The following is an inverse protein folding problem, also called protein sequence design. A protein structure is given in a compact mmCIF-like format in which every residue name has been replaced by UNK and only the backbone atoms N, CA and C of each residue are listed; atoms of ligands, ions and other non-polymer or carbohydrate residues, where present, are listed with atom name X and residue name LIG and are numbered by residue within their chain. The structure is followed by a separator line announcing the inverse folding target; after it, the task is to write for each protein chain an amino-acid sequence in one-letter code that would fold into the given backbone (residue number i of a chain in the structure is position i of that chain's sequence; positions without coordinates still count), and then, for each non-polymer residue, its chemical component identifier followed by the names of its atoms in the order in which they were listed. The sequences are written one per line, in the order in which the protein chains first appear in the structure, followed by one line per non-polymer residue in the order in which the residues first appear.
data_IF_159137410502
#
_entry.id   IF_159137410502
#
_cell.length_a   1.000
_cell.length_b   1.000
_cell.length_c   1.000
_cell.angle_alpha   90.00
_cell.angle_beta   90.00
_cell.angle_gamma   90.00
#
_symmetry.space_group_name_H-M   'P 1'
#
loop_
_entity.id
_entity.type
_entity.pdbx_description
1 polymer ?
#
# COMPACT_ATOMS: atom_id res chain seq x y z
N UNK A 1 -1.05 -27.88 -12.14
CA UNK A 1 -1.07 -27.12 -13.38
C UNK A 1 -1.68 -25.55 -12.44
N UNK A 2 -0.54 -24.73 -11.93
CA UNK A 2 -0.52 -23.80 -11.06
C UNK A 2 -1.82 -22.42 -11.82
N UNK A 3 -2.74 -22.04 -11.12
CA UNK A 3 -3.97 -21.51 -12.08
C UNK A 3 -3.51 -20.26 -11.99
N UNK A 4 -3.20 -19.60 -13.47
CA UNK A 4 -2.48 -18.47 -14.22
C UNK A 4 -3.09 -17.00 -13.81
N UNK A 5 -2.91 -16.56 -13.07
CA UNK A 5 -4.01 -15.46 -12.68
C UNK A 5 -3.83 -14.64 -14.11
N UNK A 6 -5.24 -14.13 -14.76
CA UNK A 6 -4.95 -13.33 -15.98
C UNK A 6 -6.32 -12.17 -15.70
N UNK A 7 -5.76 -10.90 -15.95
CA UNK A 7 -6.67 -9.66 -15.91
C UNK A 7 -7.77 -9.99 -16.73
N UNK A 8 -8.91 -9.76 -16.14
CA UNK A 8 -10.59 -9.92 -16.93
C UNK A 8 -10.21 -8.58 -18.19
N UNK A 9 -11.14 -8.48 -19.18
CA UNK A 9 -11.03 -7.41 -19.82
C UNK A 9 -11.58 -6.28 -19.39
N UNK A 10 -12.56 -6.52 -18.72
CA UNK A 10 -13.56 -5.76 -17.63
C UNK A 10 -12.35 -4.66 -16.64
N UNK A 11 -11.42 -5.21 -15.59
CA UNK A 11 -10.13 -5.14 -15.22
C UNK A 11 -9.49 -3.96 -15.52
N UNK A 12 -9.10 -4.45 -17.15
CA UNK A 12 -8.27 -3.67 -17.99
C UNK A 12 -8.60 -2.48 -18.67
N UNK A 13 -9.82 -2.43 -18.72
CA UNK A 13 -10.66 -1.41 -19.23
C UNK A 13 -10.34 0.04 -18.15
N UNK A 14 -10.99 -0.41 -17.15
CA UNK A 14 -11.00 0.51 -15.67
C UNK A 14 -9.22 1.13 -15.73
N UNK A 15 -8.48 1.06 -15.83
CA UNK A 15 -6.93 0.46 -15.70
C UNK A 15 -5.85 1.17 -16.95
N UNK A 16 -6.06 0.76 -18.31
CA UNK A 16 -6.04 1.00 -19.04
C UNK A 16 -5.30 2.56 -19.64
N UNK A 17 -6.22 3.04 -19.43
CA UNK A 17 -6.14 5.21 -19.80
C UNK A 17 -4.94 5.54 -18.43
N UNK A 18 -4.32 4.85 -17.90
CA UNK A 18 -2.82 5.52 -17.05
C UNK A 18 -1.79 4.98 -17.71
N UNK A 19 -1.88 4.00 -18.52
CA UNK A 19 -0.86 3.35 -18.91
C UNK A 19 -0.13 4.33 -20.11
N UNK A 20 1.38 4.62 -20.59
CA UNK A 20 1.71 5.27 -21.32
C UNK A 20 1.47 5.06 -23.13
N UNK A 21 1.24 5.78 -23.81
CA UNK A 21 0.68 5.40 -25.10
C UNK A 21 2.12 4.89 -25.91
N UNK A 22 1.84 3.90 -26.79
CA UNK A 22 2.80 3.19 -27.31
C UNK A 22 3.80 3.92 -28.13
N UNK A 23 4.80 4.48 -28.61
CA UNK A 23 5.53 5.27 -29.69
C UNK A 23 6.11 4.00 -30.49
N UNK A 24 5.70 3.70 -31.95
CA UNK A 24 6.01 3.29 -33.11
C UNK A 24 5.28 2.15 -33.26
N UNK A 25 6.01 1.21 -32.32
CA UNK A 25 5.96 -0.45 -32.48
C UNK A 25 4.82 -0.36 -31.63
N UNK A 26 4.43 -1.96 -31.48
CA UNK A 26 2.97 -2.42 -30.92
C UNK A 26 3.45 -3.13 -29.70
N UNK A 27 3.01 -2.72 -28.90
CA UNK A 27 3.37 -3.21 -27.30
C UNK A 27 3.10 -4.55 -27.16
N UNK A 28 4.06 -5.86 -26.75
CA UNK A 28 3.02 -6.94 -26.28
C UNK A 28 1.93 -6.04 -25.50
N UNK A 29 0.77 -7.45 -25.85
CA UNK A 29 -0.66 -7.94 -24.79
C UNK A 29 -0.04 -6.99 -23.62
N UNK A 30 -0.56 -5.97 -22.77
CA UNK A 30 -0.26 -4.82 -21.94
C UNK A 30 -1.25 -5.92 -20.52
N UNK A 31 -1.96 -6.29 -21.01
CA UNK A 31 -3.11 -7.49 -20.45
C UNK A 31 -2.29 -9.10 -19.69
N UNK A 32 -1.38 -9.38 -20.41
CA UNK A 32 -0.33 -10.61 -20.01
C UNK A 32 0.47 -10.46 -19.43
N UNK A 33 0.77 -9.06 -19.43
CA UNK A 33 2.36 -8.39 -18.83
C UNK A 33 1.50 -8.22 -17.62
N UNK A 34 1.27 -7.49 -16.90
CA UNK A 34 0.27 -6.76 -16.03
C UNK A 34 -0.55 -7.96 -15.21
N UNK A 35 -0.78 -9.20 -15.76
CA UNK A 35 -0.99 -9.83 -14.98
C UNK A 35 0.08 -11.41 -14.49
N UNK A 36 1.13 -11.31 -15.35
CA UNK A 36 2.10 -11.89 -14.70
C UNK A 36 3.28 -10.88 -14.26
N UNK A 37 3.04 -9.76 -14.15
CA UNK A 37 3.32 -8.64 -12.71
C UNK A 37 2.83 -9.34 -11.42
N UNK A 38 1.56 -9.01 -11.72
CA UNK A 38 0.53 -9.80 -10.13
C UNK A 38 0.76 -10.81 -9.86
N UNK A 39 1.02 -12.04 -10.95
CA UNK A 39 1.89 -13.35 -10.55
C UNK A 39 2.66 -12.93 -9.57
N UNK A 40 3.83 -12.37 -10.58
CA UNK A 40 5.14 -12.82 -9.89
C UNK A 40 4.63 -11.94 -8.37
N UNK A 41 4.58 -10.96 -8.01
CA UNK A 41 4.36 -10.05 -7.14
C UNK A 41 3.43 -11.30 -6.15
N UNK A 42 2.35 -11.81 -6.32
CA UNK A 42 1.46 -12.56 -5.41
C UNK A 42 2.44 -13.98 -4.69
N UNK A 43 2.49 -14.41 -5.91
CA UNK A 43 3.73 -16.09 -5.43
C UNK A 43 5.26 -15.44 -5.25
N UNK A 44 5.58 -14.07 -4.96
CA UNK A 44 7.18 -14.05 -4.46
C UNK A 44 8.20 -14.77 -5.19
N UNK A 45 8.11 -14.94 -6.71
CA UNK A 45 8.92 -15.27 -7.65
C UNK A 45 9.96 -14.29 -7.94
N UNK A 46 10.91 -14.81 -8.22
CA UNK A 46 12.44 -13.95 -9.27
C UNK A 46 11.78 -13.61 -9.97
N UNK A 47 11.61 -12.26 -10.90
CA UNK A 47 10.88 -11.81 -12.45
C UNK A 47 11.93 -12.87 -13.44
N UNK A 48 12.94 -13.82 -13.35
CA UNK A 48 13.14 -14.82 -14.45
C UNK A 48 12.95 -15.79 -14.26
N UNK A 49 11.60 -16.09 -13.11
CA UNK A 49 10.78 -17.51 -12.74
C UNK A 49 9.54 -17.05 -13.10
N UNK A 50 9.39 -16.01 -13.48
CA UNK A 50 7.53 -15.70 -14.28
C UNK A 50 7.45 -16.64 -15.26
N UNK A 51 6.06 -17.62 -15.25
CA UNK A 51 5.85 -18.30 -16.18
C UNK A 51 5.66 -17.45 -17.50
N UNK A 52 6.15 -18.33 -18.74
CA UNK A 52 6.43 -18.19 -19.76
C UNK A 52 5.31 -18.19 -20.69
N UNK A 53 3.82 -17.76 -20.43
CA UNK A 53 2.62 -17.66 -20.85
C UNK A 53 2.27 -16.42 -20.58
N UNK A 54 3.34 -15.74 -19.35
CA UNK A 54 2.97 -14.24 -19.54
C UNK A 54 4.38 -13.32 -20.47
N UNK A 55 4.93 -14.06 -21.33
CA UNK A 55 5.56 -13.59 -22.32
C UNK A 55 7.28 -13.54 -21.48
N UNK A 56 7.69 -13.03 -22.04
CA UNK A 56 9.60 -13.02 -21.60
C UNK A 56 9.40 -12.28 -20.35
N UNK A 57 10.42 -13.01 -19.43
CA UNK A 57 11.07 -12.08 -18.14
C UNK A 57 11.32 -11.14 -18.49
N UNK A 58 12.39 -10.86 -18.73
CA UNK A 58 13.05 -9.26 -19.21
C UNK A 58 12.08 -8.10 -19.62
N UNK A 59 11.20 -8.94 -20.50
CA UNK A 59 9.76 -7.80 -20.92
C UNK A 59 8.99 -7.38 -19.47
N UNK A 60 8.67 -8.33 -18.70
CA UNK A 60 7.53 -8.51 -17.94
C UNK A 60 8.49 -7.10 -16.59
N UNK A 61 9.71 -7.70 -16.20
CA UNK A 61 10.68 -6.76 -15.03
C UNK A 61 10.29 -5.50 -15.82
N UNK A 62 10.46 -5.13 -16.90
CA UNK A 62 11.59 -3.90 -17.94
C UNK A 62 9.72 -2.82 -17.69
N UNK A 63 9.16 -4.01 -17.71
CA UNK A 63 7.45 -2.49 -17.97
C UNK A 63 7.42 -2.47 -16.30
N UNK A 64 7.33 -3.53 -15.44
CA UNK A 64 7.42 -3.40 -13.64
C UNK A 64 7.84 -1.81 -13.61
N UNK A 65 9.09 -1.65 -13.66
CA UNK A 65 10.10 -0.91 -13.41
C UNK A 65 9.84 0.48 -14.13
N UNK A 66 10.11 0.32 -15.68
CA UNK A 66 9.20 1.50 -16.55
C UNK A 66 8.38 2.55 -15.65
N UNK A 67 7.32 1.60 -15.61
CA UNK A 67 5.97 1.99 -15.14
C UNK A 67 5.99 2.24 -13.88
N UNK A 68 6.64 1.55 -12.85
CA UNK A 68 6.75 1.91 -11.61
C UNK A 68 7.77 3.87 -11.68
N UNK A 69 8.48 3.91 -12.34
CA UNK A 69 9.47 5.13 -12.48
C UNK A 69 8.31 6.14 -12.58
N UNK A 70 7.42 6.08 -13.66
CA UNK A 70 6.43 6.73 -14.12
C UNK A 70 5.36 7.33 -13.31
N UNK A 71 5.38 6.07 -12.06
CA UNK A 71 4.23 6.52 -10.91
C UNK A 71 2.97 5.88 -11.66
N UNK A 72 2.88 5.02 -12.41
CA UNK A 72 1.40 4.88 -12.86
C UNK A 72 0.48 3.95 -12.12
N UNK A 73 1.76 2.72 -11.18
CA UNK A 73 0.40 2.06 -10.08
C UNK A 73 0.32 2.80 -8.96
N UNK A 74 0.61 4.18 -8.79
CA UNK A 74 0.72 4.99 -8.14
C UNK A 74 -0.92 5.46 -7.81
N UNK A 75 -1.21 6.23 -9.51
CA UNK A 75 -1.76 7.17 -10.44
C UNK A 75 -3.36 6.11 -10.61
N UNK A 76 -3.34 4.86 -10.49
CA UNK A 76 -4.01 3.65 -10.90
C UNK A 76 -4.82 3.75 -9.20
N UNK A 77 -3.78 3.55 -8.28
CA UNK A 77 -4.16 3.37 -6.94
C UNK A 77 -5.14 4.25 -6.09
N UNK A 78 -4.23 5.42 -6.47
CA UNK A 78 -5.56 7.05 -5.69
C UNK A 78 -6.81 6.83 -6.98
N UNK A 79 -6.56 6.77 -7.87
CA UNK A 79 -7.71 7.08 -8.97
C UNK A 79 -9.18 5.85 -8.74
N UNK A 80 -8.79 4.41 -8.45
CA UNK A 80 -9.06 3.71 -7.82
C UNK A 80 -10.19 3.67 -6.45
N UNK A 81 -9.58 4.59 -5.60
CA UNK A 81 -9.43 4.41 -4.17
C UNK A 81 -10.29 5.86 -3.88
N UNK A 82 -9.88 6.86 -5.08
CA UNK A 82 -10.71 8.73 -5.24
C UNK A 82 -12.52 8.23 -5.30
N UNK A 83 -12.87 7.05 -5.78
CA UNK A 83 -14.31 6.82 -6.21
C UNK A 83 -14.67 6.36 -4.98
N UNK A 84 -14.32 6.26 -3.82
CA UNK A 84 -14.94 5.93 -2.60
C UNK A 84 -15.07 7.19 -1.60
N UNK A 85 -14.59 8.36 -1.96
CA UNK A 85 -14.38 9.62 -1.24
C UNK A 85 -15.60 10.08 -0.19
N UNK A 86 -16.92 8.81 -0.12
CA UNK A 86 -17.89 9.39 1.26
C UNK A 86 -17.75 8.11 1.62
N UNK A 87 -16.55 7.82 2.78
CA UNK A 87 -16.73 7.30 4.17
C UNK A 87 -17.06 7.62 5.20
N UNK A 88 -17.96 7.30 5.54
CA UNK A 88 -18.28 8.22 7.08
C UNK A 88 -17.49 7.78 8.05
N UNK A 89 -16.61 7.05 7.81
CA UNK A 89 -15.42 6.49 8.82
C UNK A 89 -14.08 5.88 8.05
N UNK A 90 -12.84 6.64 8.80
CA UNK A 90 -11.37 5.99 8.33
C UNK A 90 -11.23 5.11 9.17
N UNK A 91 -9.64 4.30 9.14
CA UNK A 91 -9.36 3.89 10.30
C UNK A 91 -7.34 3.97 9.28
N UNK A 92 -6.98 4.32 10.10
CA UNK A 92 -5.72 4.69 9.78
C UNK A 92 -4.81 3.23 11.18
N UNK A 93 -3.70 3.03 10.25
CA UNK A 93 -2.54 2.01 11.51
C UNK A 93 -1.70 1.67 10.28
N UNK A 94 -0.50 0.97 11.36
CA UNK A 94 0.84 0.73 10.59
C UNK A 94 1.27 -0.67 10.70
N UNK A 95 2.09 -0.83 10.10
CA UNK A 95 2.58 -2.84 9.44
C UNK A 95 4.05 -3.10 9.38
N UNK A 96 4.73 -3.82 9.73
CA UNK A 96 6.32 -4.16 9.53
C UNK A 96 6.32 -4.86 8.10
N UNK A 97 6.91 -4.48 7.03
CA UNK A 97 7.34 -5.70 6.12
C UNK A 97 8.70 -5.90 6.32
N UNK A 98 9.38 -7.08 5.92
CA UNK A 98 10.60 -7.67 6.00
C UNK A 98 11.16 -7.29 4.63
N UNK A 99 12.37 -6.14 5.28
CA UNK A 99 13.25 -5.96 3.67
C UNK A 99 14.27 -7.66 3.92
N UNK A 100 14.51 -8.20 2.35
CA UNK A 100 15.35 -9.20 2.35
C UNK A 100 16.84 -8.42 2.35
N UNK A 101 17.91 -9.04 2.72
CA UNK A 101 19.16 -8.32 2.65
C UNK A 101 19.49 -7.80 1.13
N UNK A 102 19.18 -8.80 0.38
CA UNK A 102 19.37 -7.85 -1.04
C UNK A 102 18.63 -6.91 -1.65
N UNK A 103 17.86 -6.46 -0.61
CA UNK A 103 16.95 -5.24 -0.76
C UNK A 103 18.18 -4.21 0.05
N UNK A 104 18.52 -4.84 0.94
CA UNK A 104 19.68 -3.51 1.88
C UNK A 104 21.28 -3.80 1.49
N UNK A 105 21.28 -4.39 0.17
CA UNK A 105 22.80 -4.44 0.03
C UNK A 105 23.55 -3.45 -0.70
N UNK A 106 22.31 -2.77 -1.42
CA UNK A 106 23.35 -1.18 -1.76
C UNK A 106 23.01 -0.55 -1.50
N UNK A 107 24.49 -0.29 -0.61
CA UNK A 107 24.61 1.19 0.60
C UNK A 107 24.11 2.45 -0.50
N UNK A 108 25.10 2.91 -1.49
CA UNK A 108 25.39 3.87 -1.55
C UNK A 108 24.79 4.75 -2.71
N UNK A 109 24.09 3.76 -3.97
CA UNK A 109 23.97 4.77 -5.02
C UNK A 109 22.68 4.84 -5.11
N UNK A 110 22.19 6.26 -5.37
CA UNK A 110 20.96 6.79 -5.79
C UNK A 110 20.20 7.61 -4.41
N UNK A 111 19.81 8.60 -5.29
CA UNK A 111 19.44 9.70 -4.57
C UNK A 111 17.96 9.64 -3.83
N UNK A 112 17.70 8.01 -4.23
CA UNK A 112 15.98 7.99 -3.80
C UNK A 112 15.99 7.02 -2.34
N UNK A 113 15.41 7.70 -1.50
CA UNK A 113 15.20 6.84 0.04
C UNK A 113 14.65 5.27 -0.23
N UNK A 114 15.17 4.52 0.64
CA UNK A 114 14.81 3.18 0.44
C UNK A 114 14.22 2.98 1.34
N UNK A 115 13.57 3.64 2.27
CA UNK A 115 12.65 3.15 3.89
C UNK A 115 12.66 1.90 4.72
N UNK A 116 13.97 1.80 4.29
CA UNK A 116 14.63 0.12 5.30
C UNK A 116 15.46 0.95 6.45
N UNK A 117 14.79 0.13 7.57
CA UNK A 117 15.25 0.62 9.21
C UNK A 117 15.68 -1.01 9.72
N UNK A 118 16.29 -0.78 10.58
CA UNK A 118 16.19 -2.00 11.67
C UNK A 118 15.35 -1.92 12.98
N UNK A 119 14.18 -2.62 13.34
CA UNK A 119 13.58 -2.95 14.23
C UNK A 119 13.58 -4.01 15.04
N UNK A 120 12.72 -4.64 16.22
CA UNK A 120 13.75 -5.85 16.70
C UNK A 120 13.33 -7.02 15.60
N UNK A 121 12.61 -6.76 14.93
CA UNK A 121 12.00 -7.91 14.01
C UNK A 121 13.33 -8.04 12.75
N UNK A 122 14.47 -7.26 12.86
CA UNK A 122 15.70 -7.21 11.78
C UNK A 122 15.34 -5.85 10.89
N UNK A 123 15.94 -6.16 9.76
CA UNK A 123 15.19 -5.09 8.69
C UNK A 123 14.35 -4.94 7.89
N UNK A 124 13.58 -3.93 8.06
CA UNK A 124 11.96 -3.88 8.16
C UNK A 124 11.48 -2.62 7.28
N UNK A 125 10.62 -2.41 6.64
CA UNK A 125 10.11 -0.84 6.11
C UNK A 125 8.50 -1.01 6.76
N UNK A 126 8.28 0.49 7.34
CA UNK A 126 7.28 0.04 7.71
C UNK A 126 6.13 0.70 6.81
N UNK A 127 5.22 -0.34 6.53
CA UNK A 127 3.50 0.43 5.69
C UNK A 127 2.44 1.56 6.90
N UNK A 128 2.61 2.52 6.22
CA UNK A 128 1.33 2.85 7.05
C UNK A 128 0.09 3.51 6.15
N UNK A 129 -1.14 2.77 6.52
CA UNK A 129 -2.33 2.97 5.63
C UNK A 129 -3.61 3.82 6.16
N UNK A 130 -4.00 4.18 5.32
CA UNK A 130 -5.55 4.81 5.81
C UNK A 130 -6.64 3.76 4.84
N UNK A 131 -7.35 3.37 5.98
CA UNK A 131 -8.59 2.55 4.89
C UNK A 131 -10.05 3.28 4.76
N UNK A 132 -11.08 3.00 4.31
CA UNK A 132 -12.26 3.61 4.36
C UNK A 132 -12.79 2.56 5.51
N UNK A 133 -14.26 2.90 5.39
CA UNK A 133 -15.23 2.38 6.62
C UNK A 133 -15.47 0.63 6.01
N UNK A 134 -14.86 0.34 4.82
CA UNK A 134 -15.26 -1.39 4.66
C UNK A 134 -13.81 -1.86 4.40
N UNK A 135 -12.61 -1.25 5.14
CA UNK A 135 -11.25 -1.98 5.16
C UNK A 135 -10.88 -1.77 4.15
N UNK A 136 -11.29 -0.98 2.51
CA UNK A 136 -10.75 -0.63 1.52
C UNK A 136 -9.21 0.64 1.59
N UNK A 137 -7.67 0.40 1.33
CA UNK A 137 -6.94 1.23 1.38
C UNK A 137 -7.07 2.58 0.78
N UNK A 138 -7.00 3.32 1.36
CA UNK A 138 -7.03 4.81 0.22
C UNK A 138 -5.77 5.51 0.24
N UNK A 139 -5.10 5.49 1.47
CA UNK A 139 -4.05 5.95 1.06
C UNK A 139 -2.68 4.85 1.87
N UNK A 140 -1.65 5.45 1.12
CA UNK A 140 -0.44 4.37 1.69
C UNK A 140 0.85 5.25 1.48
N UNK A 141 1.83 4.94 2.53
CA UNK A 141 3.27 6.07 2.92
C UNK A 141 3.82 4.83 3.41
N UNK A 142 5.49 4.12 3.02
CA UNK A 142 6.26 3.89 3.28
C UNK A 142 7.23 4.66 4.55
N UNK A 143 7.75 3.92 5.13
CA UNK A 143 8.79 5.05 6.06
C UNK A 143 9.82 3.75 6.50
N UNK A 144 10.96 4.21 7.33
CA UNK A 144 11.79 3.33 7.89
C UNK A 144 11.17 2.63 9.03
N UNK A 145 11.51 1.09 9.21
CA UNK A 145 10.65 0.33 10.41
C UNK A 145 11.18 0.82 11.46
N UNK A 146 12.01 1.51 12.34
CA UNK A 146 11.96 1.97 13.31
C UNK A 146 11.21 3.72 12.83
N UNK A 147 10.42 3.96 12.21
CA UNK A 147 9.41 5.36 12.46
C UNK A 147 8.37 5.29 13.30
N UNK A 148 7.82 6.58 13.78
CA UNK A 148 6.95 5.86 14.98
C UNK A 148 5.66 6.26 14.04
N UNK A 149 4.43 5.73 14.63
CA UNK A 149 3.30 5.90 14.00
C UNK A 149 2.32 7.13 13.94
N UNK A 150 3.20 7.60 14.58
CA UNK A 150 2.72 9.17 14.50
C UNK A 150 3.51 10.24 13.48
N UNK A 151 4.54 10.17 12.76
CA UNK A 151 5.36 10.33 11.78
C UNK A 151 4.64 9.88 10.18
N UNK A 152 4.17 8.54 10.49
CA UNK A 152 3.50 8.00 9.50
C UNK A 152 1.93 9.25 9.98
N UNK A 153 0.99 9.11 10.69
CA UNK A 153 0.11 9.91 10.42
C UNK A 153 0.46 11.59 9.85
N UNK A 154 1.24 12.02 10.60
CA UNK A 154 1.82 13.24 10.17
C UNK A 154 1.81 13.50 8.12
N UNK A 155 2.45 12.39 7.82
CA UNK A 155 2.52 12.60 6.35
C UNK A 155 0.84 12.31 5.93
N UNK A 156 0.20 11.69 5.97
CA UNK A 156 -1.36 11.57 5.68
C UNK A 156 -2.41 12.35 6.03
N UNK A 157 -2.29 12.73 7.48
CA UNK A 157 -3.34 13.64 7.60
C UNK A 157 -3.78 14.44 6.83
N UNK A 158 -3.32 15.38 6.01
CA UNK A 158 -3.22 16.49 5.30
C UNK A 158 -4.08 16.05 3.63
N UNK A 159 -4.29 14.58 3.84
CA UNK A 159 -4.77 14.11 2.34
C UNK A 159 -5.67 12.72 2.49
N UNK A 160 -6.33 13.29 4.41
CA UNK A 160 -7.55 12.31 4.54
C UNK A 160 -8.89 13.66 3.49
N UNK A 161 -9.56 12.30 3.07
CA UNK A 161 -10.92 12.58 2.49
C UNK A 161 -11.84 12.92 3.91
N UNK A 162 -13.11 14.08 3.37
CA UNK A 162 -13.79 13.85 4.37
C UNK A 162 -14.55 12.80 5.17
N UNK A 163 -14.87 12.70 6.58
CA UNK A 163 -14.88 11.52 6.74
C UNK A 163 -15.77 12.37 8.59
N UNK A 164 -16.57 11.33 8.93
CA UNK A 164 -17.23 11.60 10.60
C UNK A 164 -16.43 10.72 11.26
N UNK A 165 -15.26 10.16 11.26
CA UNK A 165 -14.71 9.38 12.62
C UNK A 165 -13.43 9.13 11.82
N UNK A 166 -12.13 9.28 12.73
CA UNK A 166 -11.04 8.24 12.62
C UNK A 166 -10.94 7.27 13.12
N UNK A 167 -10.59 5.77 13.24
CA UNK A 167 -10.03 4.49 14.21
C UNK A 167 -8.43 4.74 14.01
N UNK A 168 -8.54 4.62 15.50
CA UNK A 168 -6.78 4.19 15.25
C UNK A 168 -6.33 3.50 16.66
N UNK A 169 -5.17 3.09 16.87
CA UNK A 169 -4.89 2.20 17.92
C UNK A 169 -4.66 3.27 18.79
N UNK A 170 -4.16 2.95 20.25
CA UNK A 170 -4.17 4.25 21.32
C UNK A 170 -1.90 4.45 21.06
N UNK A 171 -1.21 4.02 19.49
CA UNK A 171 0.02 4.29 19.70
C UNK A 171 -0.33 6.01 18.61
N UNK A 172 -1.42 5.94 18.39
CA UNK A 172 -1.66 7.21 17.56
C UNK A 172 -2.28 8.40 18.83
N UNK A 173 -2.36 8.19 19.80
CA UNK A 173 -3.30 8.99 20.95
C UNK A 173 -1.86 10.12 21.12
N UNK A 174 -2.17 11.22 20.59
CA UNK A 174 -1.22 12.60 20.57
C UNK A 174 -2.56 13.52 20.55
N UNK A 175 -1.82 14.81 21.29
CA UNK A 175 -3.03 15.97 20.95
C UNK A 175 -3.10 16.43 20.23
N UNK A 176 -1.57 16.50 19.04
CA UNK A 176 -1.83 17.30 17.90
C UNK A 176 -2.28 16.65 16.78
N UNK A 177 -2.09 14.91 16.93
CA UNK A 177 -3.11 14.85 15.85
C UNK A 177 -4.73 14.36 16.12
N UNK A 178 -5.56 14.38 17.17
CA UNK A 178 -6.38 14.71 17.83
C UNK A 178 -6.92 16.27 17.39
N UNK A 179 -6.19 17.51 17.47
CA UNK A 179 -6.48 18.35 17.25
C UNK A 179 -6.57 18.41 16.00
N UNK A 180 -5.78 17.96 15.00
CA UNK A 180 -5.62 18.23 13.33
C UNK A 180 -6.92 17.16 12.58
N UNK A 181 -7.16 16.17 13.21
CA UNK A 181 -8.47 15.75 12.99
C UNK A 181 -9.71 16.41 13.47
N UNK A 182 -9.96 17.25 14.60
CA UNK A 182 -10.80 17.79 14.64
C UNK A 182 -11.03 19.09 13.99
N UNK A 183 -9.96 19.60 13.72
CA UNK A 183 -9.72 20.64 12.63
C UNK A 183 -10.40 20.17 11.25
N UNK A 184 -10.44 19.06 10.70
CA UNK A 184 -11.09 18.91 9.79
C UNK A 184 -12.56 18.44 9.82
N UNK A 185 -12.83 18.35 10.93
CA UNK A 185 -14.46 17.66 10.85
C UNK A 185 -14.65 16.38 11.69
N UNK A 186 -13.62 15.66 12.17
CA UNK A 186 -12.94 14.02 11.96
C UNK A 186 -12.98 13.80 13.42
N UNK A 187 -14.33 13.53 13.98
CA UNK A 187 -14.04 13.04 15.42
C UNK A 187 -13.00 11.65 15.92
N UNK A 188 -11.82 12.03 16.04
CA UNK A 188 -10.73 10.60 16.61
C UNK A 188 -11.67 9.95 17.91
N UNK A 189 -11.60 8.32 17.32
CA UNK A 189 -12.07 7.24 18.04
C UNK A 189 -10.73 6.76 18.57
N UNK A 190 -9.92 7.38 19.22
CA UNK A 190 -8.15 6.66 19.58
C UNK A 190 -8.56 6.21 21.16
N UNK A 191 -8.14 5.19 21.59
CA UNK A 191 -8.19 4.90 23.27
C UNK A 191 -6.88 5.44 23.73
N UNK A 192 -7.39 6.25 24.74
CA UNK A 192 -6.34 6.95 25.33
C UNK A 192 -5.11 6.40 25.91
N UNK A 193 -3.34 6.38 25.65
CA UNK A 193 -2.44 5.94 26.60
C UNK A 193 -2.64 5.72 27.71
N UNK A 194 -1.81 4.64 28.77
CA UNK A 194 -2.18 4.35 29.81
C UNK A 194 -1.54 6.12 30.55
N UNK A 195 -0.58 6.09 30.26
CA UNK A 195 0.12 7.04 30.79
C UNK A 195 -0.46 8.84 30.61
N UNK A 196 -1.12 9.12 29.83
CA UNK A 196 -2.40 9.99 29.66
C UNK A 196 -2.40 10.66 30.72
N UNK A 197 -2.50 11.98 31.29
CA UNK A 197 -3.14 12.78 32.28
C UNK A 197 -4.81 12.78 32.89
N UNK A 198 -5.16 12.92 31.28
CA UNK A 198 -6.54 13.15 31.58
C UNK A 198 -7.08 12.23 30.54
N UNK A 199 -7.87 10.91 30.63
CA UNK A 199 -8.24 9.96 29.98
C UNK A 199 -9.17 10.55 29.35
N UNK A 200 -9.27 10.20 27.97
CA UNK A 200 -10.62 10.76 26.58
C UNK A 200 -11.07 9.70 26.47
N UNK A 201 -12.60 9.87 26.49
CA UNK A 201 -13.27 8.38 26.39
C UNK A 201 -13.34 8.12 24.85
N UNK A 202 -13.57 7.31 24.44
CA UNK A 202 -14.00 6.54 22.85
C UNK A 202 -15.09 5.89 22.57
N UNK A 203 -15.60 5.68 21.87
CA UNK A 203 -16.76 4.93 21.38
C UNK A 203 -15.83 3.31 21.18
N UNK A 204 -16.05 2.67 22.20
CA UNK A 204 -15.98 1.19 22.19
C UNK A 204 -16.82 0.58 20.70
N UNK A 205 -18.20 0.86 20.58
CA UNK A 205 -18.56 0.04 19.52
C UNK A 205 -18.07 0.50 18.16
N UNK A 206 -17.74 1.21 18.11
CA UNK A 206 -16.90 1.93 16.71
C UNK A 206 -15.66 1.32 16.76
N UNK A 207 -14.90 1.75 17.24
CA UNK A 207 -13.59 1.53 17.98
C UNK A 207 -13.11 -0.02 17.37
N UNK A 208 -14.27 -1.19 17.83
CA UNK A 208 -14.55 -2.51 17.62
C UNK A 208 -14.26 -3.18 15.77
N UNK A 209 -14.72 -1.61 15.05
CA UNK A 209 -14.41 -1.53 13.30
C UNK A 209 -13.31 -1.52 13.26
N UNK A 210 -12.12 -1.42 14.11
CA UNK A 210 -10.51 -1.43 13.54
C UNK A 210 -10.16 -2.23 13.08
N UNK A 211 -10.77 -3.72 13.57
CA UNK A 211 -10.24 -5.03 13.08
C UNK A 211 -10.00 -5.36 11.52
N UNK A 212 -10.95 -4.55 10.66
CA UNK A 212 -11.09 -4.38 9.20
C UNK A 212 -9.63 -3.77 8.65
N UNK A 213 -8.61 -2.73 9.08
CA UNK A 213 -7.62 -2.39 8.58
C UNK A 213 -6.54 -3.25 8.53
N UNK A 214 -6.41 -4.16 9.93
CA UNK A 214 -5.85 -5.64 10.03
C UNK A 214 -5.84 -6.72 9.24
N UNK A 215 -7.24 -6.69 8.75
CA UNK A 215 -7.71 -7.93 7.52
C UNK A 215 -7.06 -7.59 6.11
N UNK A 216 -7.08 -6.31 6.24
CA UNK A 216 -7.06 -5.68 4.90
C UNK A 216 -4.52 -5.69 4.61
N UNK A 217 -4.40 -5.59 6.11
CA UNK A 217 -2.66 -6.24 6.30
C UNK A 217 -2.70 -6.75 5.45
N UNK A 218 -3.30 -8.07 6.62
CA UNK A 218 -3.18 -9.67 6.50
C UNK A 218 -3.35 -9.78 4.88
N UNK A 219 -4.36 -9.56 3.93
CA UNK A 219 -4.82 -9.78 2.75
C UNK A 219 -3.60 -9.28 1.90
N UNK A 220 -2.90 -8.28 2.16
CA UNK A 220 -1.66 -7.26 1.33
C UNK A 220 -0.35 -8.46 1.96
N UNK A 221 -0.20 -8.97 3.19
CA UNK A 221 0.92 -9.82 3.45
C UNK A 221 0.73 -11.39 2.78
N UNK A 222 -0.59 -11.82 2.32
CA UNK A 222 -0.59 -12.95 1.73
C UNK A 222 -0.20 -13.09 0.44
N UNK A 223 0.09 -11.92 -0.13
CA UNK A 223 1.08 -11.87 -1.42
C UNK A 223 2.33 -12.18 -0.99
N UNK A 224 3.48 -12.71 -1.20
CA UNK A 224 4.63 -12.90 -0.61
C UNK A 224 5.70 -12.06 -1.19
N UNK A 225 5.78 -11.45 -2.22
CA UNK A 225 6.34 -10.25 -2.64
C UNK A 225 6.65 -9.29 -1.67
N UNK A 226 5.15 -8.59 -1.05
CA UNK A 226 4.75 -7.87 -0.18
C UNK A 226 5.42 -7.97 1.21
N UNK A 227 5.31 -9.40 1.36
CA UNK A 227 5.27 -9.73 3.20
C UNK A 227 6.83 -9.75 3.21
N UNK A 228 7.62 -10.23 2.16
CA UNK A 228 9.29 -9.44 2.38
C UNK A 228 9.47 -9.38 0.92
N UNK A 229 10.02 -8.02 1.18
CA UNK A 229 10.17 -7.53 -0.27
C UNK A 229 11.78 -7.35 -0.77
N UNK A 230 12.25 -7.81 -2.26
CA UNK A 230 13.24 -7.44 -2.71
C UNK A 230 13.79 -6.60 -3.66
N UNK A 231 12.97 -5.40 -3.68
CA UNK A 231 13.15 -4.71 -4.58
C UNK A 231 14.10 -3.55 -3.83
N UNK A 232 15.17 -2.55 -4.57
CA UNK A 232 15.96 -1.86 -4.30
C UNK A 232 15.71 -0.34 -4.06
N UNK A 233 14.85 -0.18 -4.23
CA UNK A 233 14.02 1.12 -3.97
C UNK A 233 12.47 1.17 -3.87
N UNK A 234 12.58 1.77 -2.87
CA UNK A 234 11.07 2.33 -1.82
C UNK A 234 10.09 2.65 -2.92
N UNK A 235 10.07 3.50 -4.24
CA UNK A 235 8.89 3.65 -4.95
C UNK A 235 8.57 2.87 -5.63
N UNK A 236 9.55 1.21 -6.12
CA UNK A 236 9.33 0.28 -6.83
C UNK A 236 8.52 -0.44 -6.09
N UNK A 237 9.24 -0.68 -4.64
CA UNK A 237 8.13 -1.49 -3.80
C UNK A 237 6.63 -1.04 -3.50
N UNK A 238 6.46 0.09 -3.27
CA UNK A 238 5.26 1.01 -3.18
C UNK A 238 4.38 0.85 -4.35
N UNK A 239 4.97 0.79 -5.82
CA UNK A 239 4.04 0.68 -6.71
C UNK A 239 3.72 -0.64 -6.75
N UNK A 240 4.32 -1.74 -6.10
CA UNK A 240 4.05 -3.30 -5.95
C UNK A 240 2.74 -3.10 -5.10
N UNK A 241 2.92 -2.96 -3.88
CA UNK A 241 1.75 -2.91 -2.52
C UNK A 241 0.71 -1.76 -3.61
N UNK A 242 0.53 -0.62 -4.08
CA UNK A 242 -0.29 0.15 -4.67
C UNK A 242 -1.00 -1.22 -5.94
N UNK A 243 -0.19 -1.69 -6.85
CA UNK A 243 -0.86 -2.26 -7.71
C UNK A 243 -1.56 -3.32 -7.03
N UNK A 244 -0.78 -4.55 -6.15
CA UNK A 244 -1.49 -5.28 -5.65
C UNK A 244 -2.89 -4.80 -4.60
N UNK A 245 -2.55 -4.03 -4.17
CA UNK A 245 -3.81 -3.13 -3.71
C UNK A 245 -4.83 -3.03 -4.10
N UNK A 246 -4.57 -2.62 -5.38
CA UNK A 246 -5.79 -2.26 -6.49
C UNK A 246 -6.45 -3.15 -6.91
N UNK A 247 -5.79 -4.54 -7.07
CA UNK A 247 -6.23 -5.95 -7.47
C UNK A 247 -7.53 -6.28 -6.42
N UNK A 248 -6.74 -6.30 -5.26
CA UNK A 248 -7.07 -7.11 -4.69
C UNK A 248 -8.48 -6.48 -3.52
N UNK A 249 -8.39 -5.25 -3.85
CA UNK A 249 -9.72 -4.11 -3.14
C UNK A 249 -10.26 -3.56 -4.03
N UNK A 250 -10.41 -3.14 -5.77
CA UNK A 250 -10.65 -1.96 -6.18
C UNK A 250 -10.66 -2.98 -7.27
N UNK A 251 -10.52 -3.78 -7.98
CA UNK A 251 -10.53 -4.36 -8.99
C UNK A 251 -11.39 -6.08 -9.19
N UNK A 252 -11.17 -6.14 -8.00
CA UNK A 252 -11.87 -7.44 -7.90
C UNK A 252 -13.27 -7.58 -7.22
N UNK A 253 -13.98 -6.33 -7.43
CA UNK A 253 -15.79 -6.32 -6.98
C UNK A 253 -16.61 -6.59 -7.96
#
# INVERSE_FOLDING_TARGET
MDDLLLLSEAQMRRIEPYFPLSHGVARVDDRRVLSGILFVIRNGLRWRDAPAAYGPPKTIYNRFIGWSRLGVFNRIFAELAGGSDTSDRLMIDATHLKAHRTAASLLKKGLLPRCIGRSRGGLTTKLHAVCDGSGRPIRLVLTEGQTSDYKGAAMLVDTLPPAKAMLADRGYDADWFRKALAERGIAPCIPSKINRKVQISHDRTLYRQRHRIENMFARLKDWRRIHTWYDRCAHTFLSAIAFAASFIFWLNQ
#
